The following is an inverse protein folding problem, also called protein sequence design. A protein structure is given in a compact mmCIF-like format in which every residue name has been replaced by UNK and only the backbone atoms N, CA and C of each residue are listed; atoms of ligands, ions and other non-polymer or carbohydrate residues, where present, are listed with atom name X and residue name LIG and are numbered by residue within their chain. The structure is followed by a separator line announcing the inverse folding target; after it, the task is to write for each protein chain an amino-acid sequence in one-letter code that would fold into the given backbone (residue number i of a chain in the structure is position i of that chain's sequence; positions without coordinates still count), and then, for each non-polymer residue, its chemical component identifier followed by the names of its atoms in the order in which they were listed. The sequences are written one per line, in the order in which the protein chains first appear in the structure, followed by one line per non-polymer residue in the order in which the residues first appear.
data_IF_388442202878
#
_entry.id   IF_388442202878
#
_cell.length_a   1.000
_cell.length_b   1.000
_cell.length_c   1.000
_cell.angle_alpha   90.00
_cell.angle_beta   90.00
_cell.angle_gamma   90.00
#
_symmetry.space_group_name_H-M   'P 1'
#
loop_
_entity.id
_entity.type
_entity.pdbx_description
1 polymer ?
#
# COMPACT_ATOMS: atom_id res chain seq x y z
N UNK A 1 -20.54 -6.15 -18.80
CA UNK A 1 -19.33 -5.87 -18.83
C UNK A 1 -18.34 -6.76 -18.94
N UNK A 2 -17.08 -6.67 -19.91
CA UNK A 2 -16.87 -8.40 -20.01
C UNK A 2 -15.43 -7.70 -19.30
N UNK A 3 -14.89 -8.36 -17.76
CA UNK A 3 -13.70 -8.76 -17.30
C UNK A 3 -12.91 -9.55 -18.22
N UNK A 4 -11.43 -8.29 -18.42
CA UNK A 4 -10.95 -9.28 -18.94
C UNK A 4 -10.03 -9.79 -18.28
N UNK A 5 -10.12 -11.55 -17.36
CA UNK A 5 -9.39 -12.02 -16.62
C UNK A 5 -8.40 -12.29 -18.14
N UNK A 6 -7.26 -11.89 -17.97
CA UNK A 6 -6.12 -12.34 -18.33
C UNK A 6 -5.65 -13.72 -17.87
N UNK A 7 -6.32 -14.41 -18.20
CA UNK A 7 -5.50 -16.26 -17.97
C UNK A 7 -4.36 -16.19 -19.14
N UNK A 8 -3.19 -16.05 -18.30
CA UNK A 8 -2.14 -16.86 -18.63
C UNK A 8 -2.17 -17.92 -19.40
N UNK A 9 -2.27 -17.81 -20.70
CA UNK A 9 -2.13 -18.67 -21.30
C UNK A 9 -0.55 -19.04 -21.78
N UNK A 10 0.04 -20.13 -20.91
CA UNK A 10 1.75 -20.23 -20.88
C UNK A 10 1.92 -20.34 -22.32
N UNK A 11 2.39 -19.60 -23.27
CA UNK A 11 2.83 -19.81 -24.07
C UNK A 11 4.05 -20.59 -23.92
N UNK A 12 3.77 -22.33 -24.71
CA UNK A 12 4.70 -23.36 -24.54
C UNK A 12 5.78 -22.65 -25.40
N UNK A 13 6.75 -21.68 -25.13
CA UNK A 13 8.19 -21.82 -25.83
C UNK A 13 8.46 -22.76 -25.35
N UNK A 14 9.17 -23.90 -26.48
CA UNK A 14 9.80 -25.06 -26.56
C UNK A 14 11.27 -24.63 -26.69
N UNK A 15 12.23 -24.38 -25.43
CA UNK A 15 13.43 -24.02 -26.12
C UNK A 15 13.92 -25.19 -25.94
N UNK A 16 14.63 -25.70 -26.83
CA UNK A 16 15.68 -27.06 -27.23
C UNK A 16 16.97 -26.75 -26.26
N UNK A 17 17.26 -27.55 -25.63
CA UNK A 17 18.46 -27.08 -24.78
C UNK A 17 19.77 -27.75 -26.28
N UNK A 18 20.54 -26.23 -25.92
CA UNK A 18 22.07 -26.71 -26.36
C UNK A 18 22.76 -25.97 -25.67
N UNK A 19 23.56 -25.83 -24.88
CA UNK A 19 24.54 -25.35 -23.85
C UNK A 19 25.65 -24.38 -24.66
N UNK A 20 25.43 -23.44 -25.04
CA UNK A 20 25.99 -22.26 -25.31
C UNK A 20 25.52 -20.80 -23.64
N UNK A 21 26.59 -20.30 -23.58
CA UNK A 21 26.38 -18.68 -22.65
C UNK A 21 24.91 -18.04 -22.99
N UNK A 22 24.03 -18.18 -22.21
CA UNK A 22 22.73 -16.80 -22.77
C UNK A 22 23.64 -15.52 -22.38
N UNK A 23 23.88 -14.98 -23.47
CA UNK A 23 23.65 -13.58 -23.52
C UNK A 23 21.96 -13.30 -23.56
N UNK A 24 21.61 -12.65 -22.98
CA UNK A 24 20.61 -11.77 -23.01
C UNK A 24 19.86 -11.61 -24.54
N UNK A 25 18.90 -12.21 -25.06
CA UNK A 25 17.86 -12.34 -25.97
C UNK A 25 18.04 -10.63 -26.50
N UNK A 26 19.02 -10.06 -27.70
CA UNK A 26 18.43 -8.72 -28.24
C UNK A 26 16.70 -8.63 -28.75
N UNK A 27 16.39 -7.65 -28.21
CA UNK A 27 14.86 -7.52 -28.35
C UNK A 27 13.84 -7.36 -27.91
N UNK A 28 13.52 -7.49 -26.61
CA UNK A 28 12.77 -7.33 -25.23
C UNK A 28 12.14 -6.04 -25.62
N UNK A 29 10.80 -6.20 -26.14
CA UNK A 29 9.68 -5.35 -26.53
C UNK A 29 9.86 -4.63 -25.33
N UNK A 30 10.13 -3.43 -24.36
CA UNK A 30 9.88 -2.97 -23.45
C UNK A 30 8.66 -1.94 -24.15
N UNK A 31 7.50 -1.91 -23.51
CA UNK A 31 6.21 -1.34 -23.82
C UNK A 31 6.20 0.08 -23.33
N UNK A 32 7.29 0.67 -22.45
CA UNK A 32 7.65 1.54 -21.78
C UNK A 32 6.76 2.63 -21.64
N UNK A 33 4.93 2.00 -21.67
CA UNK A 33 3.85 3.27 -21.85
C UNK A 33 2.75 2.82 -20.37
N UNK A 34 1.26 2.70 -20.64
CA UNK A 34 0.63 2.58 -19.46
C UNK A 34 0.01 1.32 -20.34
N UNK A 35 0.23 0.30 -18.79
CA UNK A 35 -0.86 -0.81 -18.63
C UNK A 35 -2.32 -0.30 -18.59
N UNK A 36 -3.34 -0.48 -19.18
CA UNK A 36 -4.67 -0.03 -18.80
C UNK A 36 -5.51 -1.23 -18.27
N UNK A 37 -6.08 -1.00 -17.36
CA UNK A 37 -6.59 -2.22 -16.51
C UNK A 37 -6.37 -2.57 -15.35
N UNK A 38 -6.71 -3.02 -14.58
CA UNK A 38 -6.24 -3.65 -13.20
C UNK A 38 -5.45 -4.61 -13.05
N UNK A 39 -4.11 -4.72 -12.99
CA UNK A 39 -2.65 -5.70 -12.82
C UNK A 39 -2.88 -6.77 -11.62
N UNK A 40 -3.18 -7.84 -11.78
CA UNK A 40 -3.26 -8.59 -10.57
C UNK A 40 -2.15 -9.94 -10.99
N UNK A 41 -1.16 -9.79 -9.60
CA UNK A 41 0.34 -10.43 -9.88
C UNK A 41 -0.20 -10.93 -8.40
N UNK A 42 -0.35 -12.83 -8.38
CA UNK A 42 -0.56 -13.67 -7.39
C UNK A 42 0.70 -14.84 -7.45
N UNK A 43 1.80 -14.87 -8.20
CA UNK A 43 2.98 -15.30 -8.16
C UNK A 43 4.31 -14.79 -8.14
N UNK A 44 5.12 -14.95 -7.77
CA UNK A 44 6.53 -14.37 -8.18
C UNK A 44 6.84 -14.28 -9.87
N UNK A 45 6.36 -15.45 -10.60
CA UNK A 45 6.41 -15.45 -11.88
C UNK A 45 5.77 -14.61 -12.70
N UNK A 46 4.33 -14.24 -12.05
CA UNK A 46 3.74 -13.06 -12.71
C UNK A 46 4.42 -11.63 -11.87
N UNK A 47 4.92 -11.47 -11.48
CA UNK A 47 5.96 -9.88 -10.67
C UNK A 47 7.10 -9.99 -12.12
N UNK A 48 7.72 -10.93 -12.24
CA UNK A 48 8.93 -11.32 -13.10
C UNK A 48 8.23 -10.89 -14.82
N UNK A 49 7.48 -11.73 -14.88
CA UNK A 49 6.44 -11.62 -16.34
C UNK A 49 6.00 -10.42 -16.50
N UNK A 50 5.54 -9.40 -15.60
CA UNK A 50 4.94 -8.04 -15.72
C UNK A 50 5.88 -7.17 -16.36
N UNK A 51 7.07 -7.45 -14.65
CA UNK A 51 8.44 -6.33 -14.92
C UNK A 51 9.27 -6.59 -16.52
N UNK A 52 9.24 -7.48 -16.62
CA UNK A 52 9.77 -7.57 -18.05
C UNK A 52 9.22 -7.03 -19.33
N UNK A 53 8.20 -6.71 -19.67
CA UNK A 53 7.17 -4.99 -20.08
C UNK A 53 7.63 -4.47 -19.66
N UNK A 54 8.65 -3.53 -18.63
CA UNK A 54 9.10 -2.71 -18.90
C UNK A 54 7.71 -1.34 -18.55
N UNK A 55 6.44 -1.41 -18.23
CA UNK A 55 5.09 -0.77 -18.34
C UNK A 55 5.85 0.68 -16.84
N UNK A 56 5.60 1.83 -17.04
CA UNK A 56 6.28 3.02 -16.37
C UNK A 56 4.81 3.32 -15.79
N UNK A 57 3.62 2.70 -16.18
CA UNK A 57 2.44 3.56 -15.45
C UNK A 57 1.32 2.16 -15.92
N UNK A 58 0.68 2.41 -14.77
CA UNK A 58 -1.00 0.90 -14.16
C UNK A 58 -2.03 2.26 -14.59
N UNK A 59 -3.08 2.14 -15.61
CA UNK A 59 -4.00 2.81 -15.45
C UNK A 59 -5.26 2.17 -14.89
N UNK A 60 -5.10 1.96 -13.41
CA UNK A 60 -5.87 1.23 -13.05
C UNK A 60 -5.10 0.65 -11.78
N UNK A 61 -5.87 -0.71 -10.80
CA UNK A 61 -5.07 -0.99 -9.61
C UNK A 61 -3.83 -1.92 -9.86
N UNK A 62 -3.28 -2.09 -8.96
CA UNK A 62 -2.16 -2.99 -8.82
C UNK A 62 -2.31 -3.91 -7.80
N UNK A 63 -2.36 -4.59 -7.84
CA UNK A 63 -2.95 -5.92 -6.51
C UNK A 63 -1.82 -7.28 -7.03
N UNK A 64 -1.06 -6.97 -5.54
CA UNK A 64 0.33 -8.58 -5.25
C UNK A 64 -0.16 -9.37 -4.04
N UNK A 65 -0.48 -10.47 -4.69
CA UNK A 65 -0.49 -11.56 -3.80
C UNK A 65 -1.81 -12.29 -3.73
N UNK A 66 -2.40 -12.70 -2.90
CA UNK A 66 -3.50 -13.32 -3.21
C UNK A 66 -4.70 -12.75 -2.05
N UNK A 67 -6.12 -13.08 -2.48
CA UNK A 67 -7.02 -12.89 -1.94
C UNK A 67 -7.80 -14.20 -1.30
N UNK A 68 -7.71 -15.17 -1.49
CA UNK A 68 -8.24 -16.53 -1.08
C UNK A 68 -7.42 -16.99 0.27
N UNK A 69 -8.23 -18.18 0.89
CA UNK A 69 -7.18 -18.96 1.99
C UNK A 69 -5.66 -19.44 1.50
N UNK A 70 -5.21 -18.94 0.46
CA UNK A 70 -3.38 -19.60 0.11
C UNK A 70 -2.72 -18.37 -0.26
N UNK A 71 -1.78 -18.38 0.55
CA UNK A 71 -0.60 -17.16 0.22
C UNK A 71 0.06 -17.17 -1.36
N UNK A 72 0.72 -16.22 -1.57
CA UNK A 72 1.04 -15.99 -2.59
C UNK A 72 3.12 -16.26 -2.19
N UNK A 73 3.67 -16.63 -3.42
CA UNK A 73 5.42 -16.88 -3.01
C UNK A 73 5.64 -15.67 -3.84
N UNK A 74 5.13 -14.91 -4.08
CA UNK A 74 5.59 -13.39 -4.19
C UNK A 74 6.55 -13.13 -3.07
N UNK A 75 8.02 -12.77 -2.96
CA UNK A 75 9.26 -12.68 -1.97
C UNK A 75 9.84 -11.37 -2.73
N UNK A 76 10.17 -11.33 -4.19
CA UNK A 76 10.52 -10.33 -4.36
C UNK A 76 10.00 -9.12 -5.78
N UNK A 77 9.96 -7.67 -5.44
CA UNK A 77 9.00 -6.92 -6.17
C UNK A 77 10.29 -5.81 -7.17
N UNK A 78 11.18 -6.45 -6.98
CA UNK A 78 12.62 -5.81 -7.46
C UNK A 78 12.30 -5.18 -9.52
N UNK A 79 11.37 -6.25 -9.97
CA UNK A 79 11.36 -6.28 -11.30
C UNK A 79 9.92 -5.45 -11.47
N UNK A 80 9.33 -4.46 -10.60
CA UNK A 80 8.66 -3.30 -10.87
C UNK A 80 9.11 -2.34 -10.62
N UNK A 81 10.34 -2.16 -10.72
CA UNK A 81 11.27 -1.02 -10.29
C UNK A 81 10.67 0.45 -11.38
N UNK A 82 10.38 -0.04 -12.56
CA UNK A 82 10.46 0.96 -13.28
C UNK A 82 8.61 1.75 -13.27
N UNK A 83 7.86 0.82 -12.81
CA UNK A 83 6.31 1.62 -12.25
C UNK A 83 6.97 3.33 -11.44
N UNK A 84 6.23 4.26 -12.10
CA UNK A 84 6.10 5.53 -11.71
C UNK A 84 4.65 6.11 -11.05
N UNK A 85 3.71 5.57 -11.44
CA UNK A 85 2.38 5.67 -11.65
C UNK A 85 1.44 4.32 -12.04
N UNK A 86 0.88 4.46 -10.41
CA UNK A 86 -0.58 3.44 -10.29
C UNK A 86 -1.57 4.13 -9.99
N UNK A 87 -2.60 4.99 -11.17
CA UNK A 87 -3.30 6.09 -11.30
C UNK A 87 -4.67 5.82 -12.27
N UNK A 88 -5.46 5.80 -11.64
CA UNK A 88 -6.97 5.76 -12.95
C UNK A 88 -7.00 7.32 -13.46
N UNK A 89 -6.62 7.88 -14.49
CA UNK A 89 -6.82 8.67 -15.08
C UNK A 89 -8.10 8.91 -15.73
N UNK A 90 -9.17 7.95 -15.74
CA UNK A 90 -10.26 8.38 -15.83
C UNK A 90 -11.84 8.68 -14.39
N UNK A 91 -11.92 9.93 -14.59
CA UNK A 91 -12.72 9.78 -13.35
C UNK A 91 -14.30 9.28 -13.90
N UNK A 92 -14.86 8.79 -14.69
CA UNK A 92 -15.80 8.47 -15.00
C UNK A 92 -16.47 6.96 -14.63
N UNK A 93 -15.43 5.96 -14.51
CA UNK A 93 -14.97 4.91 -14.05
C UNK A 93 -14.71 4.40 -12.47
N UNK A 94 -15.96 3.94 -11.79
CA UNK A 94 -15.51 3.38 -10.45
C UNK A 94 -14.77 2.26 -10.32
N UNK A 95 -13.30 2.83 -11.40
CA UNK A 95 -12.26 1.71 -10.58
C UNK A 95 -10.85 2.29 -9.86
N UNK A 96 -10.85 0.94 -9.38
CA UNK A 96 -9.64 0.73 -8.25
C UNK A 96 -7.97 1.73 -8.77
N UNK A 97 -7.21 2.85 -8.06
CA UNK A 97 -6.47 3.67 -8.28
C UNK A 97 -5.66 2.57 -6.98
N UNK A 98 -5.56 1.61 -6.73
CA UNK A 98 -4.93 1.75 -5.11
C UNK A 98 -3.53 1.24 -5.53
N UNK A 99 -2.43 0.90 -4.57
CA UNK A 99 -1.95 -0.47 -4.69
C UNK A 99 -1.87 -1.43 -3.50
N UNK A 100 -2.01 -2.68 -4.03
CA UNK A 100 -2.58 -3.34 -2.85
C UNK A 100 -1.52 -4.63 -2.83
N UNK A 101 -0.66 -5.04 -1.50
CA UNK A 101 0.09 -5.98 -1.31
C UNK A 101 -0.45 -6.92 -0.04
N UNK A 102 -0.62 -7.90 -0.83
CA UNK A 102 -1.97 -8.57 0.53
C UNK A 102 -1.21 -10.19 0.44
N UNK A 103 -1.05 -10.78 1.71
CA UNK A 103 -0.89 -12.18 1.91
C UNK A 103 0.19 -12.86 1.26
N UNK A 104 1.61 -12.29 1.32
CA UNK A 104 2.85 -12.26 0.84
C UNK A 104 3.91 -12.48 2.37
N UNK A 105 3.66 -14.05 2.53
CA UNK A 105 4.27 -14.53 4.04
C UNK A 105 5.66 -14.58 3.95
N UNK A 106 6.07 -14.00 2.36
CA UNK A 106 7.73 -14.59 2.55
C UNK A 106 8.22 -13.18 2.19
N UNK A 107 6.99 -12.19 1.95
CA UNK A 107 7.81 -10.62 1.06
C UNK A 107 8.13 -10.07 2.77
N UNK A 108 9.56 -9.34 2.38
CA UNK A 108 10.54 -8.75 3.36
C UNK A 108 10.61 -7.10 3.83
N UNK A 109 10.14 -6.34 2.12
CA UNK A 109 10.21 -5.42 1.82
C UNK A 109 9.36 -4.64 0.94
N UNK A 110 9.43 -3.99 0.71
CA UNK A 110 8.76 -3.25 -0.74
C UNK A 110 9.21 -2.64 -1.83
N UNK A 111 10.46 -2.98 -1.73
CA UNK A 111 11.84 -2.51 -3.05
C UNK A 111 11.32 -3.01 -4.20
N UNK A 112 10.96 -2.29 -5.18
CA UNK A 112 10.85 -1.80 -6.63
C UNK A 112 9.30 -1.26 -6.45
N UNK A 113 8.80 -0.72 -5.78
CA UNK A 113 7.81 0.11 -5.66
C UNK A 113 8.40 1.39 -5.22
N UNK A 114 9.74 1.42 -5.48
CA UNK A 114 10.25 3.21 -4.65
C UNK A 114 10.29 4.34 -5.86
N UNK A 115 9.86 3.98 -6.84
CA UNK A 115 9.53 5.31 -8.20
C UNK A 115 8.21 5.45 -8.10
N UNK A 116 7.21 4.66 -7.33
CA UNK A 116 5.70 5.09 -7.54
C UNK A 116 5.58 6.77 -6.70
N UNK A 117 5.04 8.09 -7.34
CA UNK A 117 5.24 8.87 -7.08
C UNK A 117 3.21 9.33 -7.10
N UNK A 118 2.79 8.23 -7.53
CA UNK A 118 1.31 8.96 -7.86
C UNK A 118 0.14 7.63 -7.93
N UNK A 119 -0.64 7.46 -6.56
CA UNK A 119 -1.72 6.31 -6.62
C UNK A 119 -2.85 7.32 -5.93
N UNK A 120 -3.86 6.89 -5.75
CA UNK A 120 -5.07 7.07 -4.85
C UNK A 120 -5.40 6.09 -3.68
N UNK A 121 -4.58 5.18 -3.36
CA UNK A 121 -4.47 4.62 -1.69
C UNK A 121 -3.63 3.45 -1.78
N UNK A 122 -3.12 3.28 -0.67
CA UNK A 122 -2.18 1.61 -0.33
C UNK A 122 -3.03 1.11 0.43
N UNK A 123 -2.68 0.12 0.38
CA UNK A 123 -3.30 -1.69 1.08
C UNK A 123 -2.23 -2.07 1.40
N UNK A 124 -2.09 -2.86 2.78
CA UNK A 124 -0.69 -3.41 2.93
C UNK A 124 -0.89 -4.37 3.98
N UNK A 125 -1.46 -5.64 4.04
CA UNK A 125 -2.11 -6.49 4.68
C UNK A 125 -1.80 -7.68 4.77
N UNK A 126 -1.27 -8.52 5.79
CA UNK A 126 -1.26 -10.03 5.89
C UNK A 126 0.17 -10.29 5.39
N UNK A 127 0.85 -9.56 5.38
CA UNK A 127 2.67 -9.68 5.01
C UNK A 127 3.19 -10.05 5.92
N UNK A 128 3.53 -11.15 6.70
CA UNK A 128 3.65 -11.18 8.26
C UNK A 128 5.40 -11.64 8.26
N UNK A 129 6.24 -11.02 7.58
CA UNK A 129 7.60 -11.20 7.79
C UNK A 129 7.92 -8.98 7.01
N UNK A 130 7.10 -8.36 6.80
CA UNK A 130 7.18 -7.05 6.37
C UNK A 130 7.73 -6.40 7.50
N UNK A 131 8.71 -6.34 7.41
CA UNK A 131 9.44 -5.21 8.77
C UNK A 131 8.93 -4.01 8.92
N UNK A 132 8.95 -3.30 7.47
CA UNK A 132 8.89 -1.98 7.40
C UNK A 132 8.25 -1.84 6.17
N UNK A 133 7.67 -0.07 5.46
CA UNK A 133 7.22 0.12 4.28
C UNK A 133 7.96 0.31 3.55
N UNK A 134 9.19 0.33 3.78
CA UNK A 134 10.62 0.59 2.76
C UNK A 134 10.44 0.53 1.39
N UNK A 135 10.29 0.93 0.35
CA UNK A 135 10.13 0.74 -0.79
C UNK A 135 8.82 1.87 -1.63
N UNK A 136 8.03 2.52 -0.46
CA UNK A 136 7.36 3.69 -0.85
C UNK A 136 7.60 4.87 -0.39
N UNK A 137 8.53 5.83 -0.63
CA UNK A 137 9.48 6.56 -0.52
C UNK A 137 9.39 7.69 -1.53
N UNK A 138 8.50 7.40 -2.14
CA UNK A 138 8.28 7.75 -3.90
C UNK A 138 6.81 8.75 -4.01
N UNK A 139 6.21 8.34 -2.60
CA UNK A 139 5.13 8.75 -2.37
C UNK A 139 5.21 10.35 -1.66
N UNK A 140 4.46 11.41 -1.89
CA UNK A 140 4.59 12.20 -1.32
C UNK A 140 2.76 12.86 -1.42
N UNK A 141 1.99 12.45 -2.10
CA UNK A 141 0.51 12.36 -1.77
C UNK A 141 -0.64 11.32 -1.74
N UNK A 142 -1.33 11.05 -1.22
CA UNK A 142 -2.46 10.21 -1.74
C UNK A 142 -3.57 11.05 -2.06
N UNK A 143 -3.82 11.04 -3.72
CA UNK A 143 -4.93 11.13 -4.23
C UNK A 143 -6.18 10.46 -3.60
N UNK A 144 -7.14 11.52 -3.54
CA UNK A 144 -8.91 10.87 -3.23
C UNK A 144 -8.80 10.62 -4.39
N UNK A 145 -10.04 9.32 -4.25
CA UNK A 145 -10.94 8.86 -4.99
C UNK A 145 -12.17 8.19 -4.36
N UNK A 146 -13.68 8.38 -4.78
CA UNK A 146 -14.70 8.50 -4.27
C UNK A 146 -14.52 6.61 -4.04
N UNK A 147 -15.05 6.13 -3.09
CA UNK A 147 -15.85 4.78 -2.33
C UNK A 147 -14.15 4.02 -1.82
N UNK A 148 -12.85 4.38 -1.56
CA UNK A 148 -11.72 3.82 -1.24
C UNK A 148 -11.26 4.36 -0.24
N UNK A 149 -10.13 3.95 0.03
CA UNK A 149 -9.45 4.16 1.28
C UNK A 149 -8.03 4.72 0.93
N UNK A 150 -7.33 5.69 1.65
CA UNK A 150 -5.89 5.95 1.16
C UNK A 150 -4.90 5.19 1.86
N UNK A 151 -4.55 4.82 3.31
CA UNK A 151 -3.88 4.49 3.53
C UNK A 151 -4.47 3.36 4.86
N UNK A 152 -4.35 1.88 4.23
CA UNK A 152 -4.73 1.13 5.51
C UNK A 152 -3.41 -0.49 5.98
N UNK A 153 -3.07 -0.61 6.81
CA UNK A 153 -2.09 -1.44 6.83
C UNK A 153 -2.58 -2.23 7.89
N UNK A 154 -2.90 -3.57 7.77
CA UNK A 154 -3.49 -4.38 8.27
C UNK A 154 -3.16 -5.93 8.75
N UNK A 155 -2.52 -6.43 9.86
CA UNK A 155 -2.14 -7.99 10.33
C UNK A 155 -0.56 -7.96 9.34
N UNK A 156 -0.15 -7.03 9.99
CA UNK A 156 1.53 -7.29 9.33
C UNK A 156 2.20 -7.50 10.58
N UNK A 157 2.46 -8.77 11.17
CA UNK A 157 2.90 -9.22 12.29
C UNK A 157 4.35 -9.45 12.88
N UNK A 158 5.25 -8.73 11.84
CA UNK A 158 6.44 -8.67 11.86
C UNK A 158 6.60 -7.07 11.82
N UNK A 159 5.51 -6.38 11.39
CA UNK A 159 5.83 -4.75 10.85
C UNK A 159 6.47 -3.83 12.38
N UNK A 160 7.60 -3.50 12.87
CA UNK A 160 7.92 -2.60 13.43
C UNK A 160 7.85 -1.16 13.32
N UNK A 161 7.79 -0.76 11.99
CA UNK A 161 8.44 0.48 11.64
C UNK A 161 7.64 1.18 10.22
N UNK A 162 6.56 2.09 10.24
CA UNK A 162 5.68 2.95 9.08
C UNK A 162 7.40 3.62 8.19
N UNK A 163 8.20 3.34 8.66
CA UNK A 163 9.10 3.97 7.64
C UNK A 163 9.15 3.51 6.15
N UNK A 164 8.80 4.72 4.94
CA UNK A 164 8.48 4.83 3.73
C UNK A 164 7.41 5.76 3.74
N UNK A 165 6.60 6.15 4.53
CA UNK A 165 5.71 6.74 4.45
C UNK A 165 6.21 8.41 4.77
N UNK A 166 7.37 8.69 5.24
CA UNK A 166 7.81 10.16 5.65
C UNK A 166 7.55 10.77 4.82
N UNK A 167 7.57 10.69 3.23
CA UNK A 167 7.62 11.82 2.81
C UNK A 167 5.68 12.04 2.18
N UNK A 168 5.07 11.28 2.54
CA UNK A 168 3.77 11.73 2.76
C UNK A 168 3.27 13.21 3.04
N UNK A 169 2.86 14.49 2.56
CA UNK A 169 2.47 15.24 3.50
C UNK A 169 0.86 15.98 3.27
N UNK A 170 0.02 14.93 2.44
CA UNK A 170 -1.34 15.41 2.14
C UNK A 170 -1.88 13.84 2.12
N UNK A 171 -3.59 13.83 2.40
CA UNK A 171 -3.85 12.55 1.75
C UNK A 171 -5.53 13.17 1.59
N UNK A 172 -5.61 12.90 0.52
CA UNK A 172 -7.21 12.96 -0.27
C UNK A 172 -7.42 14.73 -0.93
N UNK A 173 -8.57 15.08 -0.47
CA UNK A 173 -8.72 16.00 -1.64
C UNK A 173 -9.17 16.96 -0.41
N UNK A 174 -9.57 18.68 -0.69
CA UNK A 174 -10.72 19.40 0.37
C UNK A 174 -11.79 19.33 -0.86
N UNK A 175 -11.78 18.96 -1.92
CA UNK A 175 -12.78 19.02 -2.89
C UNK A 175 -14.04 18.11 -2.74
N UNK A 176 -13.44 17.01 -1.94
CA UNK A 176 -14.59 15.81 -2.10
C UNK A 176 -14.73 15.69 -0.34
N UNK A 177 -15.81 16.34 0.68
CA UNK A 177 -15.60 15.83 1.86
C UNK A 177 -16.75 14.41 1.56
N UNK A 178 -15.95 13.13 2.04
CA UNK A 178 -16.96 12.13 2.07
C UNK A 178 -17.37 11.23 3.55
N UNK A 179 -17.97 11.44 4.38
CA UNK A 179 -18.25 11.13 5.62
C UNK A 179 -17.74 9.42 5.57
N UNK A 180 -17.65 8.82 4.99
CA UNK A 180 -17.44 7.24 5.15
C UNK A 180 -16.22 6.99 3.99
N UNK A 181 -15.26 7.85 3.72
CA UNK A 181 -13.77 8.04 3.30
C UNK A 181 -12.50 7.69 4.17
N UNK A 182 -12.03 6.43 4.70
CA UNK A 182 -10.87 6.40 5.46
C UNK A 182 -9.69 6.59 4.79
N UNK A 183 -8.84 7.75 5.61
CA UNK A 183 -7.90 8.13 5.29
C UNK A 183 -7.12 7.83 5.77
N UNK A 184 -6.68 7.12 7.11
CA UNK A 184 -5.57 6.46 8.01
C UNK A 184 -6.63 5.10 8.50
N UNK A 185 -6.22 4.10 8.30
CA UNK A 185 -6.24 2.56 8.72
C UNK A 185 -5.37 2.19 9.14
N UNK A 186 -4.53 2.03 10.61
CA UNK A 186 -3.47 0.52 10.78
C UNK A 186 -4.05 0.03 12.46
N UNK A 187 -4.15 -1.37 11.86
CA UNK A 187 -4.73 -2.24 12.69
C UNK A 187 -3.86 -3.23 12.93
N UNK A 188 -3.44 -4.61 13.84
CA UNK A 188 -3.40 -5.51 13.62
C UNK A 188 -1.56 -5.11 13.56
N UNK A 189 -0.94 -4.82 13.66
CA UNK A 189 0.38 -4.53 13.53
C UNK A 189 1.21 -4.62 14.83
N UNK A 190 1.36 -5.66 15.63
CA UNK A 190 1.45 -6.19 17.02
C UNK A 190 3.47 -5.62 17.36
N UNK A 191 4.30 -5.53 16.34
CA UNK A 191 5.79 -4.73 17.08
C UNK A 191 5.56 -3.55 16.07
N UNK A 192 4.43 -2.90 15.83
CA UNK A 192 4.64 -1.33 15.49
C UNK A 192 4.47 -1.00 16.34
N UNK A 193 5.76 -0.04 17.22
CA UNK A 193 5.77 0.52 18.46
C UNK A 193 5.36 2.08 18.23
N UNK A 194 5.49 2.61 17.25
CA UNK A 194 5.68 4.23 16.92
C UNK A 194 4.59 4.87 15.38
N UNK A 195 4.45 6.11 15.67
CA UNK A 195 3.69 6.79 14.05
C UNK A 195 4.94 7.42 13.35
N UNK A 196 5.98 8.05 13.92
CA UNK A 196 6.65 8.91 13.57
C UNK A 196 7.03 9.26 12.23
N UNK A 197 6.44 8.50 11.33
CA UNK A 197 6.71 8.29 9.76
C UNK A 197 5.45 9.17 9.20
N UNK A 198 4.69 8.92 9.85
CA UNK A 198 3.55 10.22 9.71
C UNK A 198 3.71 11.56 9.98
N UNK A 199 4.72 11.96 10.87
CA UNK A 199 4.92 13.18 11.23
C UNK A 199 4.89 14.43 9.82
N UNK A 200 4.76 14.29 8.54
CA UNK A 200 4.64 15.25 7.70
C UNK A 200 3.45 15.54 7.23
N UNK A 201 2.75 14.58 7.49
CA UNK A 201 1.38 14.27 7.04
C UNK A 201 0.48 15.94 7.64
N UNK A 202 0.13 16.95 6.76
CA UNK A 202 -0.74 17.90 7.17
C UNK A 202 -2.17 18.65 7.35
N UNK A 203 -2.47 17.26 6.06
CA UNK A 203 -3.73 17.61 5.77
C UNK A 203 -4.17 16.52 5.78
N UNK A 204 -5.31 15.79 5.62
CA UNK A 204 -6.35 14.45 5.74
C UNK A 204 -7.90 15.00 5.66
N UNK A 205 -8.11 14.53 4.24
CA UNK A 205 -9.78 14.89 4.20
C UNK A 205 -10.45 13.25 4.41
N UNK A 206 -10.36 12.47 5.48
CA UNK A 206 -11.02 10.75 5.66
C UNK A 206 -11.08 11.23 7.56
N UNK A 207 -11.27 9.64 7.55
CA UNK A 207 -11.13 9.01 9.12
C UNK A 207 -9.85 9.31 9.58
N UNK A 208 -9.82 8.73 10.43
CA UNK A 208 -7.99 7.99 10.99
C UNK A 208 -8.80 7.02 11.92
N UNK A 209 -8.21 5.49 11.58
CA UNK A 209 -8.47 4.85 12.43
C UNK A 209 -7.21 3.86 12.76
N UNK A 210 -6.70 4.33 14.57
CA UNK A 210 -5.83 3.63 14.81
C UNK A 210 -5.83 2.24 15.88
N UNK A 211 -5.90 1.18 15.64
CA UNK A 211 -5.99 -0.01 16.45
C UNK A 211 -7.88 -0.14 16.30
N UNK A 212 -8.12 -0.82 16.39
CA UNK A 212 -9.52 -1.62 16.82
C UNK A 212 -10.72 -0.83 17.78
N UNK A 213 -12.14 -0.65 17.44
CA UNK A 213 -12.69 -1.20 18.59
C UNK A 213 -13.04 -1.95 19.42
N UNK A 214 -13.43 -2.16 20.23
CA UNK A 214 -13.76 -3.14 21.18
C UNK A 214 -14.76 -4.18 20.75
N UNK A 215 -15.79 -4.10 19.91
CA UNK A 215 -16.59 -4.52 19.35
C UNK A 215 -16.18 -5.28 17.81
N UNK A 216 -15.24 -4.85 17.32
CA UNK A 216 -14.99 -5.57 16.04
C UNK A 216 -13.96 -6.58 16.18
N UNK A 217 -14.55 -7.77 16.33
CA UNK A 217 -14.24 -9.07 16.67
C UNK A 217 -12.71 -9.48 15.60
N UNK A 218 -13.16 -9.20 14.06
CA UNK A 218 -12.21 -9.16 12.45
C UNK A 218 -11.13 -8.73 12.85
N UNK A 219 -10.74 -7.58 13.98
CA UNK A 219 -9.56 -6.89 13.75
C UNK A 219 -9.11 -7.35 15.00
N UNK A 220 -7.53 -7.40 15.18
CA UNK A 220 -6.65 -7.08 16.08
C UNK A 220 -6.14 -5.59 16.58
N UNK A 221 -5.91 -5.27 17.75
CA UNK A 221 -5.48 -4.15 18.23
C UNK A 221 -3.78 -3.62 17.70
N UNK A 222 -2.74 -3.09 18.09
CA UNK A 222 -1.57 -2.53 17.68
C UNK A 222 -1.31 -2.58 19.02
N UNK A 223 -0.41 -3.84 19.58
CA UNK A 223 -0.25 -4.12 21.04
C UNK A 223 0.77 -3.69 21.39
N UNK A 224 1.96 -3.24 20.58
CA UNK A 224 3.09 -2.44 21.08
C UNK A 224 2.87 -1.06 20.94
N UNK A 225 2.14 -0.34 20.15
CA UNK A 225 1.92 1.00 19.85
C UNK A 225 1.60 2.03 20.86
N UNK A 226 2.96 2.64 20.88
CA UNK A 226 2.77 3.58 22.28
C UNK A 226 2.66 4.75 21.66
N UNK A 227 3.88 5.57 20.90
CA UNK A 227 4.18 6.44 20.44
C UNK A 227 3.08 7.04 19.40
N UNK A 228 2.24 7.90 19.81
CA UNK A 228 1.43 9.12 18.34
C UNK A 228 2.16 10.05 18.02
N UNK A 229 2.90 11.06 18.69
CA UNK A 229 3.62 12.03 18.22
C UNK A 229 3.70 12.25 16.98
N UNK A 230 3.71 11.36 15.95
CA UNK A 230 3.91 11.60 14.87
C UNK A 230 2.54 12.19 14.19
N UNK A 231 1.69 11.95 14.96
CA UNK A 231 0.31 12.78 14.28
C UNK A 231 0.03 14.11 14.78
N UNK A 232 1.16 14.56 15.41
CA UNK A 232 1.22 15.98 15.85
C UNK A 232 0.50 17.13 15.00
N UNK A 233 1.66 17.08 13.84
CA UNK A 233 1.09 17.95 12.69
C UNK A 233 -0.32 17.99 12.33
N UNK A 234 -0.96 16.76 12.00
CA UNK A 234 -2.22 16.34 11.63
C UNK A 234 -3.14 17.19 12.17
N UNK A 235 -3.12 16.63 14.05
CA UNK A 235 -4.27 17.00 14.38
C UNK A 235 -4.19 19.06 14.79
N UNK A 236 -3.39 19.04 14.87
CA UNK A 236 -2.88 20.76 14.94
C UNK A 236 -3.77 21.44 13.90
N UNK A 237 -3.22 21.05 12.28
CA UNK A 237 -4.09 22.15 11.33
C UNK A 237 -5.95 21.55 10.99
N UNK A 238 -6.67 21.14 12.25
CA UNK A 238 -7.68 21.02 11.73
C UNK A 238 -8.13 19.44 12.02
N UNK A 239 -7.57 18.96 11.93
CA UNK A 239 -7.91 16.88 12.14
C UNK A 239 -8.26 16.32 10.55
N UNK A 240 -8.95 15.47 11.46
CA UNK A 240 -9.69 14.39 10.34
C UNK A 240 -11.19 14.20 10.87
N UNK A 241 -12.19 13.90 10.11
CA UNK A 241 -13.68 14.03 10.08
C UNK A 241 -14.26 13.26 11.39
N UNK A 242 -13.30 11.92 11.84
CA UNK A 242 -13.44 11.08 12.80
C UNK A 242 -12.30 10.64 13.33
N UNK A 243 -11.46 10.32 14.24
CA UNK A 243 -10.67 9.93 14.74
C UNK A 243 -10.90 8.78 15.95
N UNK A 244 -10.91 7.72 15.46
CA UNK A 244 -10.74 6.35 16.54
C UNK A 244 -9.49 6.18 17.11
N UNK A 245 -8.57 6.08 18.33
CA UNK A 245 -7.88 5.68 18.71
C UNK A 245 -8.44 4.41 20.05
N UNK A 246 -8.26 3.24 19.63
CA UNK A 246 -8.47 2.28 20.73
C UNK A 246 -7.37 0.70 20.70
N UNK A 247 -7.43 0.36 21.84
CA UNK A 247 -7.05 -1.13 21.49
C UNK A 247 -5.49 -1.32 21.03
N UNK A 248 -4.89 0.03 21.15
CA UNK A 248 -3.13 -0.33 21.14
C UNK A 248 -2.25 -0.34 22.72
N UNK A 249 -1.29 -0.28 22.83
CA UNK A 249 -0.62 -0.35 24.23
C UNK A 249 -0.64 1.13 25.11
N UNK A 250 -0.99 2.41 24.33
CA UNK A 250 -1.51 2.97 24.19
C UNK A 250 -2.43 3.96 23.60
N UNK A 251 -3.37 4.59 24.17
CA UNK A 251 -4.32 5.38 23.20
C UNK A 251 -4.57 6.49 24.22
N UNK A 252 -4.05 7.68 23.66
CA UNK A 252 -4.37 8.57 23.79
C UNK A 252 -5.14 9.22 23.02
N UNK A 253 -6.00 10.47 23.61
CA UNK A 253 -6.89 11.19 23.00
C UNK A 253 -6.12 12.47 22.06
N UNK A 254 -7.57 12.69 20.95
CA UNK A 254 -6.67 13.40 20.18
C UNK A 254 -6.14 15.21 20.77
N UNK A 255 -7.01 15.38 22.17
CA UNK A 255 -5.98 16.46 22.92
C UNK A 255 -4.98 16.19 23.22
N UNK A 256 -4.70 14.81 24.16
CA UNK A 256 -3.26 14.56 24.57
C UNK A 256 -2.21 14.91 23.55
N UNK A 257 -2.27 13.83 22.04
CA UNK A 257 -1.59 14.60 21.23
C UNK A 257 -1.53 15.60 20.95
N UNK A 258 -1.97 16.73 21.10
CA UNK A 258 -2.11 18.45 20.48
C UNK A 258 -1.11 18.85 21.65
N UNK A 259 -1.44 18.33 22.87
CA UNK A 259 -0.71 18.97 23.69
C UNK A 259 0.58 18.37 24.38
N UNK A 260 0.96 17.82 23.38
CA UNK A 260 2.46 16.32 23.25
C UNK A 260 2.45 15.61 24.57
N UNK A 261 1.36 14.99 25.13
CA UNK A 261 1.37 13.83 25.49
C UNK A 261 0.86 12.51 24.80
N UNK A 262 1.55 12.56 24.02
CA UNK A 262 1.54 11.72 23.05
C UNK A 262 1.96 10.25 22.65
N UNK A 263 3.26 10.05 23.96
CA UNK A 263 3.45 8.51 24.04
C UNK A 263 3.82 8.07 25.80
N UNK A 264 4.03 6.94 25.90
CA UNK A 264 4.31 6.32 27.63
C UNK A 264 4.90 5.12 27.24
#
# INVERSE_FOLDING_TARGET
MKTKLLLFNAFLLIFNCTNESVTQPEGQACDNGTFVGDVILTTQQEVEDFGAMCYTKIDGKLYIGKGTNEDSDIHDLSYLNNLTEVYNSNPDRNQLSEIWVVKNPNLTNLEGLHNITKTAGVIISRNDRLASLSGLEGLTQIHYHPGFSAIVILNNDALESLDGLHNIVSIGSPDFTVFDYIGISIQGNDLLTNLEALSNINDIYGSVFIGTHEDDVYYEGNAALTDFCGLTNLFSNGGSDLVLIDNNAFNPTVQDIIDGNCSQ
#
